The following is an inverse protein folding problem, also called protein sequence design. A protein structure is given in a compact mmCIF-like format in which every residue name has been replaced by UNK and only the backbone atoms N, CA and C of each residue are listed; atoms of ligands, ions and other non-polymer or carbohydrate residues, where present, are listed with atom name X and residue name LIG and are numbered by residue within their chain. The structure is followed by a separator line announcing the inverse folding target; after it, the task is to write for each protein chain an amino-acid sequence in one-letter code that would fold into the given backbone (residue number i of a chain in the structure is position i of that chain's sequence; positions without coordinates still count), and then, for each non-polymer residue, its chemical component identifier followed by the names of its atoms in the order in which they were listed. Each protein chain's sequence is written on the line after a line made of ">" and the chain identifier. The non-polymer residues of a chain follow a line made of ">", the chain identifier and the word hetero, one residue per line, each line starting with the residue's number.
data_IF_047877827909
#
_entry.id   IF_047877827909
#
_cell.length_a   1.000
_cell.length_b   1.000
_cell.length_c   1.000
_cell.angle_alpha   90.00
_cell.angle_beta   90.00
_cell.angle_gamma   90.00
#
_symmetry.space_group_name_H-M   'P 1'
#
loop_
_entity.id
_entity.type
_entity.pdbx_description
1 polymer ?
#
# COMPACT_ATOMS: atom_id res chain seq x y z
N UNK A 1 4.90 3.80 -3.42
CA UNK A 1 3.90 3.98 -2.30
C UNK A 1 4.77 3.78 -0.98
N UNK A 2 5.43 3.27 -0.51
CA UNK A 2 5.74 2.96 0.84
C UNK A 2 6.20 4.65 1.06
N UNK A 3 7.37 5.19 0.23
CA UNK A 3 7.75 6.50 1.25
C UNK A 3 6.71 7.98 0.59
N UNK A 4 5.99 7.81 0.15
CA UNK A 4 4.96 8.50 0.50
C UNK A 4 4.22 8.22 1.52
N UNK A 5 4.03 6.99 1.74
CA UNK A 5 2.98 6.91 3.21
C UNK A 5 3.73 7.51 4.14
N UNK A 6 5.09 6.79 4.22
CA UNK A 6 6.28 7.25 5.33
C UNK A 6 6.23 8.64 5.84
N UNK A 7 5.69 9.49 4.50
CA UNK A 7 5.86 10.73 4.87
C UNK A 7 4.09 11.15 5.16
N UNK A 8 3.37 10.79 4.68
CA UNK A 8 2.41 11.09 5.50
C UNK A 8 2.06 11.05 6.92
N UNK A 9 2.30 10.00 7.42
CA UNK A 9 2.08 9.55 8.80
C UNK A 9 2.82 10.51 9.81
N UNK A 10 4.07 11.09 9.18
CA UNK A 10 5.07 11.50 9.78
C UNK A 10 4.40 13.51 9.72
N UNK A 11 3.70 13.79 8.84
CA UNK A 11 2.68 14.90 8.81
C UNK A 11 1.60 15.00 9.50
N UNK A 12 1.05 14.32 9.97
CA UNK A 12 -0.27 13.83 10.68
C UNK A 12 -0.40 12.69 11.01
N UNK A 13 -0.39 13.59 12.93
CA UNK A 13 -0.54 11.99 13.99
C UNK A 13 -1.60 11.45 14.02
N UNK A 14 -2.80 11.96 13.37
CA UNK A 14 -3.88 11.09 13.50
C UNK A 14 -4.10 10.20 12.28
N UNK A 15 -3.38 10.06 11.68
CA UNK A 15 -3.16 8.92 10.25
C UNK A 15 -2.56 7.90 10.76
N UNK A 16 -2.24 6.70 11.04
CA UNK A 16 -1.52 5.33 11.28
C UNK A 16 -2.23 4.37 10.06
N UNK A 17 -0.50 4.00 9.56
CA UNK A 17 0.21 2.74 8.84
C UNK A 17 -1.01 1.89 9.20
N UNK A 18 -1.77 1.06 8.44
CA UNK A 18 -2.06 -0.22 8.46
C UNK A 18 -0.56 -1.26 8.11
N UNK A 19 -0.14 -1.73 9.31
CA UNK A 19 1.20 -2.66 8.75
C UNK A 19 0.82 -3.77 8.10
N UNK A 20 1.39 -4.20 7.21
CA UNK A 20 0.41 -5.40 6.47
C UNK A 20 1.57 -6.76 6.90
N UNK A 21 0.64 -7.89 6.72
CA UNK A 21 1.70 -9.32 7.13
C UNK A 21 2.18 -9.77 5.47
N UNK A 22 2.87 -10.28 5.38
CA UNK A 22 3.83 -11.03 4.44
C UNK A 22 4.67 -11.96 4.37
N UNK A 23 4.73 -12.68 3.34
CA UNK A 23 5.12 -14.59 3.32
C UNK A 23 6.76 -13.91 2.77
N UNK A 24 6.98 -12.51 2.50
CA UNK A 24 8.36 -12.68 1.56
C UNK A 24 9.15 -12.07 3.01
N UNK A 25 10.81 -12.75 2.87
CA UNK A 25 11.29 -12.49 3.24
C UNK A 25 11.86 -10.97 3.62
N UNK A 26 12.46 -10.38 5.32
CA UNK A 26 12.97 -9.07 4.96
C UNK A 26 14.09 -8.88 4.55
N UNK A 27 13.96 -7.24 4.19
CA UNK A 27 14.94 -6.89 3.43
C UNK A 27 15.88 -6.12 4.30
N UNK A 28 17.02 -5.64 4.58
CA UNK A 28 18.62 -5.59 5.70
C UNK A 28 17.95 -4.68 6.50
N UNK A 29 17.33 -3.56 5.86
CA UNK A 29 16.95 -2.54 6.83
C UNK A 29 15.29 -2.27 6.65
N UNK A 30 14.63 -3.37 6.92
CA UNK A 30 12.98 -3.78 7.58
C UNK A 30 12.99 -4.31 8.24
N UNK A 31 12.10 -4.14 9.64
CA UNK A 31 12.15 -4.09 11.05
C UNK A 31 10.68 -4.93 11.41
N UNK A 32 10.75 -5.96 11.71
CA UNK A 32 9.55 -6.40 12.21
C UNK A 32 8.30 -5.84 12.61
N UNK A 33 7.49 -6.23 12.77
CA UNK A 33 5.92 -5.17 13.20
C UNK A 33 6.22 -3.44 12.78
N UNK A 34 7.19 -3.26 12.05
CA UNK A 34 7.20 -2.06 12.02
C UNK A 34 6.66 -1.49 10.25
N UNK A 35 7.78 -2.58 9.12
CA UNK A 35 7.13 -2.12 7.94
C UNK A 35 6.19 -3.23 7.03
N UNK A 36 6.47 -4.71 7.95
CA UNK A 36 5.57 -5.51 7.66
C UNK A 36 5.81 -6.54 8.83
N UNK A 37 4.64 -6.97 9.33
CA UNK A 37 4.78 -8.98 9.77
C UNK A 37 5.05 -9.67 9.14
N UNK A 38 6.73 -10.22 9.60
CA UNK A 38 7.20 -11.11 8.39
C UNK A 38 6.61 -12.21 9.10
N UNK A 39 6.06 -12.80 8.41
CA UNK A 39 5.68 -14.89 8.90
C UNK A 39 5.39 -16.08 7.59
N UNK A 40 5.40 -16.90 8.04
CA UNK A 40 5.83 -18.34 7.03
C UNK A 40 4.97 -18.23 6.43
N UNK A 41 4.33 -19.16 5.04
CA UNK A 41 3.04 -19.73 4.43
C UNK A 41 1.96 -19.94 4.99
N UNK A 42 2.72 -21.00 5.93
CA UNK A 42 1.54 -22.19 7.05
C UNK A 42 0.81 -20.69 7.89
N UNK A 43 1.47 -19.53 8.17
CA UNK A 43 0.82 -19.14 9.18
C UNK A 43 -0.10 -18.09 8.64
N UNK A 44 0.04 -18.16 7.22
CA UNK A 44 -0.96 -16.98 6.09
C UNK A 44 -1.77 -17.36 5.95
N UNK A 45 -1.65 -18.63 5.61
CA UNK A 45 -2.96 -19.77 5.53
C UNK A 45 -3.70 -19.52 6.20
N UNK A 46 -3.00 -19.82 7.66
CA UNK A 46 -3.66 -20.31 9.06
C UNK A 46 -4.82 -18.77 8.80
N UNK A 47 -3.89 -17.46 8.88
CA UNK A 47 -4.74 -16.19 8.73
C UNK A 47 -6.17 -16.20 8.11
N UNK A 48 -5.65 -16.44 6.79
CA UNK A 48 -7.15 -16.73 5.69
C UNK A 48 -7.57 -17.89 6.37
N UNK A 49 -7.55 -19.11 6.46
CA UNK A 49 -8.73 -19.60 7.26
C UNK A 49 -9.34 -19.17 7.89
N UNK A 50 -8.84 -18.25 9.18
CA UNK A 50 -9.32 -18.18 10.23
C UNK A 50 -9.97 -16.62 9.77
N UNK A 51 -10.02 -16.35 8.80
CA UNK A 51 -10.70 -15.05 8.31
C UNK A 51 -10.50 -13.68 9.06
N UNK A 52 -8.88 -14.16 8.93
CA UNK A 52 -8.43 -12.54 10.28
C UNK A 52 -7.92 -11.33 9.20
N UNK A 53 -7.89 -11.95 7.72
CA UNK A 53 -7.39 -10.73 6.85
C UNK A 53 -8.53 -9.94 6.30
N UNK A 54 -8.70 -8.41 6.01
CA UNK A 54 -9.20 -7.28 5.51
C UNK A 54 -9.25 -7.73 4.36
N UNK A 55 -8.22 -7.79 3.58
CA UNK A 55 -7.89 -8.10 2.12
C UNK A 55 -6.53 -8.71 2.12
N UNK A 56 -6.64 -9.23 1.24
CA UNK A 56 -4.61 -9.91 0.83
C UNK A 56 -4.87 -10.57 -0.74
N UNK A 57 -3.70 -10.11 -0.69
CA UNK A 57 -2.99 -10.58 -2.40
C UNK A 57 -1.71 -11.19 -2.44
N UNK A 58 -1.97 -12.33 -3.44
CA UNK A 58 -0.46 -12.89 -4.57
C UNK A 58 -0.09 -11.50 -4.88
N UNK A 59 1.51 -11.30 -4.79
CA UNK A 59 2.53 -10.09 -5.04
C UNK A 59 3.68 -11.03 -6.05
N UNK A 60 4.20 -11.12 -6.83
CA UNK A 60 5.29 -11.63 -7.32
C UNK A 60 5.78 -13.06 -6.59
N UNK A 61 4.56 -13.95 -5.68
CA UNK A 61 4.73 -15.10 -5.31
C UNK A 61 4.80 -14.89 -4.15
N UNK A 62 5.02 -13.80 -3.18
CA UNK A 62 4.51 -13.58 -2.10
C UNK A 62 2.98 -13.13 -1.63
N UNK A 63 2.46 -13.37 -0.75
CA UNK A 63 1.52 -13.22 0.22
C UNK A 63 1.51 -12.05 1.01
N UNK A 64 1.00 -11.14 0.43
CA UNK A 64 0.52 -9.89 1.44
C UNK A 64 -0.73 -9.29 2.00
N UNK A 65 -1.64 -9.25 3.14
CA UNK A 65 -2.83 -8.97 3.64
C UNK A 65 -2.60 -8.06 5.15
N UNK A 66 -3.69 -7.74 4.95
CA UNK A 66 -3.87 -6.38 6.21
C UNK A 66 -5.07 -6.80 7.28
N UNK A 67 -4.28 -6.93 8.68
CA UNK A 67 -5.11 -7.87 10.10
C UNK A 67 -6.38 -6.85 10.17
N UNK A 68 -7.51 -7.50 10.03
CA UNK A 68 -8.57 -6.93 10.24
C UNK A 68 -8.83 -6.22 11.53
N UNK A 69 -8.41 -7.11 12.68
CA UNK A 69 -8.38 -6.53 14.09
C UNK A 69 -7.31 -5.21 14.06
N UNK A 70 -6.40 -5.06 13.24
CA UNK A 70 -5.43 -3.85 13.70
C UNK A 70 -5.80 -3.20 13.22
N UNK A 71 -7.05 -2.86 11.73
CA UNK A 71 -7.38 -1.91 11.58
C UNK A 71 -8.87 -1.29 12.36
N UNK A 72 -9.07 -2.25 12.68
CA UNK A 72 -10.71 -2.50 13.71
C UNK A 72 -10.02 -1.67 15.41
N UNK A 73 -8.98 -2.00 15.78
CA UNK A 73 -8.58 -0.98 16.85
C UNK A 73 -8.18 0.48 16.63
N UNK A 74 -7.59 0.01 15.62
CA UNK A 74 -7.26 1.95 14.62
C UNK A 74 -8.00 3.01 14.33
N UNK A 75 -9.15 2.46 14.02
CA UNK A 75 -10.68 2.88 13.96
C UNK A 75 -11.53 3.26 15.08
N UNK A 76 -11.23 2.39 16.15
CA UNK A 76 -11.84 2.83 17.38
C UNK A 76 -11.40 3.53 17.99
N UNK A 77 -10.43 3.85 18.22
CA UNK A 77 -9.32 5.20 18.37
C UNK A 77 -9.06 6.61 18.01
N UNK A 78 -10.15 6.10 16.78
CA UNK A 78 -10.35 7.78 15.93
C UNK A 78 -9.30 7.62 15.25
N UNK A 79 -8.51 7.04 14.60
CA UNK A 79 -7.49 7.22 13.74
C UNK A 79 -8.25 7.13 12.10
N UNK A 80 -7.39 7.56 11.32
CA UNK A 80 -7.45 7.55 10.05
C UNK A 80 -6.56 6.42 9.73
N UNK A 81 -6.48 5.39 8.87
CA UNK A 81 -5.96 4.11 8.70
C UNK A 81 -5.67 3.88 7.42
N UNK A 82 -3.85 3.84 7.08
CA UNK A 82 -3.85 4.65 5.92
C UNK A 82 -3.07 3.01 5.23
N UNK A 83 -3.43 2.56 4.10
CA UNK A 83 -2.87 1.26 3.62
C UNK A 83 -2.24 1.70 1.97
N UNK A 84 -1.21 0.68 2.34
CA UNK A 84 -0.18 0.72 1.24
C UNK A 84 -0.59 -0.54 0.53
N UNK A 85 -1.33 -0.68 -0.24
CA UNK A 85 -2.04 -2.09 -0.69
C UNK A 85 -1.42 -1.80 -2.35
N UNK A 86 -2.25 -2.91 -3.15
CA UNK A 86 -2.34 -3.05 -4.70
C UNK A 86 -3.53 -2.71 -4.80
N UNK A 87 -4.35 -3.33 -6.25
CA UNK A 87 -5.69 -2.83 -6.68
C UNK A 87 -6.11 -4.08 -6.58
N UNK A 88 -5.45 -4.97 -6.16
CA UNK A 88 -6.27 -6.33 -5.71
C UNK A 88 -6.64 -5.78 -4.32
N UNK A 89 -5.93 -5.49 -3.54
CA UNK A 89 -6.29 -5.03 -1.83
C UNK A 89 -7.05 -4.30 -1.82
N UNK A 90 -7.21 -3.36 -2.86
CA UNK A 90 -7.94 -1.83 -2.50
C UNK A 90 -9.71 -2.72 -3.01
N UNK A 91 -9.57 -3.66 -3.87
CA UNK A 91 -11.29 -3.91 -4.88
C UNK A 91 -11.75 -4.80 -3.60
N UNK A 92 -10.72 -5.68 -2.66
CA UNK A 92 -11.41 -5.99 -1.28
C UNK A 92 -11.77 -4.77 0.19
N UNK A 93 -11.11 -3.77 -0.11
CA UNK A 93 -11.27 -3.04 1.12
C UNK A 93 -12.72 -2.22 0.46
N UNK A 94 -12.78 -1.97 -0.69
CA UNK A 94 -13.71 -1.33 -1.34
C UNK A 94 -15.19 -2.10 -0.76
N UNK A 95 -15.11 -3.51 -1.20
CA UNK A 95 -16.45 -4.53 -0.75
C UNK A 95 -16.28 -5.00 0.88
N UNK A 96 -15.65 -3.82 1.87
CA UNK A 96 -15.22 -4.73 3.28
C UNK A 96 -16.65 -3.12 4.09
N UNK A 97 -17.04 -4.14 4.98
CA UNK A 97 -18.07 -3.19 5.63
C UNK A 97 -17.37 -1.88 6.23
N UNK A 98 -16.26 -1.35 5.91
CA UNK A 98 -15.52 -0.40 6.59
C UNK A 98 -16.67 1.52 5.82
N UNK A 99 -17.10 2.03 7.25
CA UNK A 99 -17.71 2.86 7.09
C UNK A 99 -17.67 3.89 5.95
N UNK A 100 -16.10 4.34 6.05
CA UNK A 100 -15.61 5.27 4.84
C UNK A 100 -14.33 5.18 4.42
N UNK A 101 -14.19 5.03 3.07
CA UNK A 101 -12.92 4.54 2.06
C UNK A 101 -12.77 5.85 1.18
N UNK A 102 -11.57 6.04 0.85
CA UNK A 102 -10.93 7.29 0.33
C UNK A 102 -10.01 6.27 -0.42
N UNK A 103 -9.86 5.89 -1.91
CA UNK A 103 -9.26 5.47 -2.66
C UNK A 103 -8.17 6.68 -3.51
N UNK A 104 -6.92 6.49 -3.24
CA UNK A 104 -5.81 7.29 -4.07
C UNK A 104 -5.06 6.35 -4.50
N UNK A 105 -5.10 6.56 -6.24
CA UNK A 105 -3.89 5.85 -7.15
C UNK A 105 -2.83 6.63 -7.26
N UNK A 106 -1.47 6.23 -6.86
CA UNK A 106 -0.08 6.87 -7.32
C UNK A 106 -0.10 6.31 -8.56
N UNK A 107 0.23 7.38 -9.39
CA UNK A 107 0.81 7.49 -10.67
C UNK A 107 2.46 7.70 -11.08
N UNK A 108 3.27 7.32 -11.76
CA UNK A 108 4.28 7.75 -11.75
C UNK A 108 4.13 8.82 -12.99
N UNK A 109 5.27 9.49 -13.17
CA UNK A 109 5.20 10.81 -14.51
C UNK A 109 4.95 10.34 -16.02
N UNK A 110 5.83 8.74 -15.85
CA UNK A 110 6.20 8.18 -17.10
C UNK A 110 6.37 6.84 -16.98
N UNK A 111 6.18 5.54 -17.99
CA UNK A 111 6.95 4.31 -17.86
C UNK A 111 8.35 4.41 -17.55
N UNK A 112 8.72 5.28 -18.64
CA UNK A 112 10.50 5.34 -18.09
C UNK A 112 11.02 6.24 -16.60
N UNK A 113 10.36 6.61 -16.38
CA UNK A 113 10.63 7.05 -14.57
C UNK A 113 10.20 5.90 -14.01
N UNK A 114 8.81 4.99 -14.04
CA UNK A 114 9.26 3.89 -13.30
C UNK A 114 10.22 2.95 -13.61
N UNK A 115 10.81 2.52 -14.77
CA UNK A 115 11.83 1.88 -15.36
C UNK A 115 12.77 2.37 -14.37
N UNK A 116 13.65 3.44 -14.89
CA UNK A 116 14.75 4.20 -14.17
C UNK A 116 14.70 4.10 -12.62
N UNK A 117 13.47 4.14 -12.06
CA UNK A 117 13.17 3.26 -10.24
C UNK A 117 13.56 2.26 -9.87
N UNK A 118 12.98 1.44 -10.72
CA UNK A 118 12.64 -0.41 -10.98
C UNK A 118 14.33 -0.61 -10.57
N UNK A 119 15.34 0.28 -12.27
CA UNK A 119 16.57 0.14 -12.20
C UNK A 119 17.73 0.63 -10.81
N UNK A 120 16.89 1.58 -10.02
CA UNK A 120 17.74 1.98 -9.52
C UNK A 120 17.86 1.40 -7.76
N UNK A 121 16.38 0.83 -8.05
CA UNK A 121 16.16 -0.03 -6.75
C UNK A 121 16.71 -1.13 -6.68
N UNK A 122 17.09 -2.27 -8.09
CA UNK A 122 17.64 -3.52 -8.56
C UNK A 122 18.90 -3.71 -7.71
N UNK A 123 19.83 -2.07 -7.62
CA UNK A 123 20.96 -2.04 -7.21
C UNK A 123 21.09 -2.18 -6.11
N UNK A 124 20.31 -1.63 -5.38
CA UNK A 124 20.02 -2.13 -3.66
C UNK A 124 19.59 -3.41 -3.50
N UNK A 125 18.76 -4.08 -3.88
CA UNK A 125 17.58 -5.05 -3.57
C UNK A 125 19.04 -6.33 -3.99
N UNK A 126 19.66 -6.50 -5.47
CA UNK A 126 19.81 -7.63 -5.86
C UNK A 126 18.65 -7.86 -7.14
N UNK A 127 17.92 -7.40 -7.69
CA UNK A 127 16.48 -7.54 -8.49
C UNK A 127 17.47 -7.92 -9.53
N UNK A 128 17.25 -8.82 -10.24
CA UNK A 128 17.69 -9.33 -11.69
C UNK A 128 16.32 -9.06 -12.83
N UNK A 129 17.13 -9.05 -13.88
CA UNK A 129 16.47 -8.17 -15.26
C UNK A 129 15.04 -8.47 -15.09
N UNK A 130 15.08 -10.30 -14.99
CA UNK A 130 13.44 -10.74 -15.21
C UNK A 130 12.54 -10.22 -14.30
N UNK A 131 12.85 -9.58 -12.82
CA UNK A 131 11.93 -9.14 -12.18
C UNK A 131 11.76 -7.82 -12.21
N UNK A 132 12.76 -7.16 -12.94
CA UNK A 132 12.14 -5.52 -13.61
C UNK A 132 11.24 -6.10 -14.27
N UNK A 133 11.59 -6.53 -15.45
CA UNK A 133 10.29 -7.29 -16.65
C UNK A 133 9.16 -7.68 -16.20
N UNK A 134 8.68 -8.44 -15.34
CA UNK A 134 7.62 -8.53 -14.64
C UNK A 134 7.09 -7.47 -13.85
N UNK A 135 7.22 -6.66 -13.16
CA UNK A 135 7.02 -5.74 -12.38
C UNK A 135 6.60 -4.32 -13.49
N UNK A 136 7.64 -4.42 -14.51
CA UNK A 136 7.24 -3.21 -15.81
C UNK A 136 5.56 -3.68 -16.50
N UNK A 137 5.46 -4.85 -16.27
CA UNK A 137 4.18 -5.52 -16.39
C UNK A 137 3.21 -5.42 -15.70
N UNK A 138 3.40 -5.41 -14.36
CA UNK A 138 2.29 -5.27 -13.52
C UNK A 138 1.60 -3.82 -13.39
N UNK A 139 3.09 -3.22 -13.70
CA UNK A 139 2.37 -1.61 -13.86
C UNK A 139 1.30 -1.59 -14.36
N UNK A 140 2.04 -1.94 -15.73
CA UNK A 140 0.97 -1.70 -17.06
C UNK A 140 -0.86 -2.35 -16.60
N UNK A 141 -0.64 -3.72 -15.80
CA UNK A 141 -2.07 -4.10 -15.34
C UNK A 141 -2.69 -3.38 -14.57
N UNK A 142 -1.60 -2.41 -13.29
CA UNK A 142 -1.97 -1.47 -12.27
C UNK A 142 -3.16 -0.46 -13.20
N UNK A 143 -1.98 -0.04 -13.79
CA UNK A 143 -3.01 1.50 -14.53
C UNK A 143 -4.04 0.78 -15.61
N UNK A 144 -4.76 0.18 -15.27
CA UNK A 144 -5.95 0.06 -16.11
C UNK A 144 -6.91 0.24 -15.06
N UNK A 145 -6.32 0.34 -13.60
CA UNK A 145 -7.82 -0.12 -12.47
C UNK A 145 -7.63 1.47 -12.07
N UNK A 146 -6.00 2.48 -13.04
CA UNK A 146 -6.75 3.63 -12.01
C UNK A 146 -8.14 4.74 -12.01
N UNK A 147 -8.87 4.10 -13.20
CA UNK A 147 -10.15 4.77 -13.30
C UNK A 147 -11.18 4.15 -11.82
N UNK A 148 -11.12 3.38 -11.28
CA UNK A 148 -11.61 2.69 -10.79
C UNK A 148 -10.93 3.41 -9.02
N UNK A 149 -10.63 4.57 -9.09
CA UNK A 149 -9.87 5.02 -7.87
C UNK A 149 -10.53 6.83 -7.87
N UNK A 150 -11.23 7.06 -6.75
CA UNK A 150 -11.67 8.11 -6.30
C UNK A 150 -10.62 9.50 -6.78
N UNK A 151 -9.25 9.30 -6.40
CA UNK A 151 -8.21 10.41 -7.26
C UNK A 151 -6.72 9.63 -7.40
N UNK A 152 -6.77 10.12 -8.36
CA UNK A 152 -5.26 10.12 -9.36
C UNK A 152 -4.59 10.97 -8.84
N UNK A 153 -2.75 10.62 -8.45
CA UNK A 153 -1.99 11.54 -8.24
C UNK A 153 -0.61 10.75 -8.34
N UNK A 154 0.02 12.21 -9.45
CA UNK A 154 1.15 11.95 -10.20
C UNK A 154 2.50 12.29 -9.26
N UNK A 155 2.89 11.08 -8.86
CA UNK A 155 4.19 10.84 -8.05
C UNK A 155 5.61 11.19 -8.83
N UNK A 156 5.26 12.74 -8.72
CA UNK A 156 6.81 12.51 -9.88
C UNK A 156 7.87 13.45 -8.26
N UNK A 157 7.71 14.40 -7.82
CA UNK A 157 8.12 14.68 -6.41
C UNK A 157 7.55 14.59 -5.57
N UNK A 158 8.18 13.61 -4.28
CA UNK A 158 7.47 13.04 -3.27
C UNK A 158 6.72 13.93 -2.13
N UNK A 159 7.30 15.25 -2.60
CA UNK A 159 7.07 16.49 -1.63
C UNK A 159 6.14 17.00 -1.99
N UNK A 160 5.84 17.28 -3.52
CA UNK A 160 4.69 17.71 -3.86
C UNK A 160 3.19 16.67 -3.69
N UNK A 161 4.02 15.60 -3.90
CA UNK A 161 2.90 14.47 -3.90
C UNK A 161 2.26 13.86 -2.63
N UNK A 162 3.08 14.24 -1.49
CA UNK A 162 2.39 14.04 -0.26
C UNK A 162 1.77 14.81 0.32
N UNK A 163 2.03 16.23 -0.16
CA UNK A 163 1.60 17.72 0.39
C UNK A 163 -0.07 17.56 -0.54
N UNK A 164 -0.34 17.17 -1.67
CA UNK A 164 -1.53 16.92 -2.45
C UNK A 164 -2.29 15.89 -1.89
N UNK A 165 -2.18 14.89 -1.26
CA UNK A 165 -2.74 13.59 -0.55
C UNK A 165 -3.11 14.18 0.45
N UNK A 166 -2.45 14.67 1.79
CA UNK A 166 -2.71 15.27 2.83
C UNK A 166 -3.90 16.55 2.48
N UNK A 167 -3.92 17.33 1.84
CA UNK A 167 -4.86 17.89 0.75
C UNK A 167 -6.02 17.42 0.38
N UNK A 168 -6.04 16.35 0.16
CA UNK A 168 -6.91 15.20 -0.32
C UNK A 168 -7.54 14.74 0.92
N UNK A 169 -6.83 14.18 2.14
CA UNK A 169 -7.20 13.79 3.19
C UNK A 169 -8.05 14.71 4.30
N UNK A 170 -7.54 15.45 3.93
CA UNK A 170 -8.34 17.17 4.97
C UNK A 170 -9.30 17.61 4.18
N UNK A 171 -9.78 17.47 2.94
CA UNK A 171 -10.81 17.84 2.32
C UNK A 171 -11.83 16.22 2.93
N UNK A 172 -11.52 16.02 2.48
CA UNK A 172 -12.16 14.53 2.70
C UNK A 172 -13.00 14.27 4.17
N UNK A 173 -12.03 14.44 5.33
CA UNK A 173 -12.29 14.76 6.91
C UNK A 173 -13.21 15.94 7.27
N UNK A 174 -13.61 17.08 6.16
CA UNK A 174 -13.96 18.56 6.27
C UNK A 174 -15.44 17.72 5.42
N UNK A 175 -16.02 17.30 4.65
CA UNK A 175 -17.02 17.29 3.80
C UNK A 175 -18.00 16.01 4.90
N UNK A 176 -17.55 15.77 6.04
CA UNK A 176 -18.08 14.33 6.33
C UNK A 176 -18.01 14.85 8.32
N UNK A 177 -18.08 16.03 8.61
CA UNK A 177 -18.26 16.80 9.77
C UNK A 177 -19.42 18.05 9.26
#
# INVERSE_FOLDING_TARGET
>A
KTSVCKKIINYDNKIKLSVSHTTRAPRDNEINGIDYFFISSDRFNSKISDKSFLEFANVFGNYYGTSKKNVEEKLLEDFDVLFDIDWQGAAQILNSNLAKIVTIFLVAPSKEVVLARLKKRSKETGDDYDSIKKRMLEYENEMKHANDYDYVVINDNIEECTKKIVSIIENERKMNN
#
